data_IF_849987004097
#
_entry.id   IF_849987004097
#
_cell.length_a   1.000
_cell.length_b   1.000
_cell.length_c   1.000
_cell.angle_alpha   90.00
_cell.angle_beta   90.00
_cell.angle_gamma   90.00
#
_symmetry.space_group_name_H-M   'P 1'
#
loop_
_entity.id
_entity.type
_entity.pdbx_description
1 polymer ?
#
# COMPACT_ATOMS: atom_id res chain seq x y z
N UNK A 1 12.64 29.13 -10.41
CA UNK A 1 13.41 28.00 -10.78
C UNK A 1 13.66 27.08 -9.87
N UNK A 2 12.75 26.96 -8.65
CA UNK A 2 12.53 26.55 -7.40
C UNK A 2 11.54 25.44 -6.83
N UNK A 3 10.82 25.60 -7.95
CA UNK A 3 9.69 24.35 -7.60
C UNK A 3 10.36 22.41 -8.17
N UNK A 4 11.42 22.68 -9.32
CA UNK A 4 12.16 21.68 -9.81
C UNK A 4 12.82 20.72 -8.69
N UNK A 5 13.91 21.74 -8.43
CA UNK A 5 14.62 21.81 -7.28
C UNK A 5 14.15 20.92 -6.21
N UNK A 6 13.00 21.21 -5.50
CA UNK A 6 12.14 20.50 -4.74
C UNK A 6 11.61 19.36 -4.69
N UNK A 7 11.51 19.30 -6.15
CA UNK A 7 10.94 17.53 -6.44
C UNK A 7 12.26 16.88 -6.29
N UNK A 8 13.17 17.32 -7.24
CA UNK A 8 14.31 16.16 -6.98
C UNK A 8 14.65 16.04 -6.04
N UNK A 9 14.74 16.59 -5.05
CA UNK A 9 15.50 16.32 -3.49
C UNK A 9 15.11 15.16 -2.57
N UNK A 10 13.30 15.34 -3.21
CA UNK A 10 12.01 14.35 -2.69
C UNK A 10 12.28 13.24 -3.28
N UNK A 11 13.20 13.39 -4.68
CA UNK A 11 13.35 12.19 -5.54
C UNK A 11 14.31 11.02 -5.05
N UNK A 12 16.11 11.95 -4.32
CA UNK A 12 16.43 11.42 -3.88
C UNK A 12 16.71 10.85 -2.58
N UNK A 13 15.88 11.03 -1.48
CA UNK A 13 15.60 10.42 -0.30
C UNK A 13 14.54 9.87 0.01
N UNK A 14 13.61 8.99 -0.72
CA UNK A 14 12.46 8.66 -0.65
C UNK A 14 13.02 7.35 -0.11
N UNK A 15 12.82 7.14 1.86
CA UNK A 15 12.48 5.98 2.80
C UNK A 15 11.63 4.77 1.43
N UNK A 16 12.89 4.05 1.06
CA UNK A 16 11.89 2.79 0.59
C UNK A 16 10.63 1.92 0.79
N UNK A 17 10.59 2.08 2.06
CA UNK A 17 9.09 1.85 2.51
C UNK A 17 7.89 3.05 2.10
N UNK A 18 8.65 4.41 2.54
CA UNK A 18 7.38 5.17 2.17
C UNK A 18 7.10 4.89 -0.03
N UNK A 19 8.42 4.22 -0.41
CA UNK A 19 7.36 4.15 -2.16
C UNK A 19 6.74 3.08 -2.05
N UNK A 20 6.86 1.68 -1.01
CA UNK A 20 6.34 0.46 -1.11
C UNK A 20 4.94 1.25 -0.59
N UNK A 21 4.44 2.15 0.21
CA UNK A 21 3.30 2.55 0.69
C UNK A 21 2.63 3.16 -0.60
N UNK A 22 3.32 3.93 -1.05
CA UNK A 22 2.45 4.70 -2.35
C UNK A 22 2.16 3.72 -3.51
N UNK A 23 2.91 2.51 -3.79
CA UNK A 23 2.41 1.34 -4.72
C UNK A 23 1.20 1.30 -4.01
N UNK A 24 1.73 0.87 -2.87
CA UNK A 24 0.28 -0.30 -2.42
C UNK A 24 -0.89 0.53 -2.01
N UNK A 25 -0.88 1.92 -2.14
CA UNK A 25 -2.13 2.49 -1.89
C UNK A 25 -2.55 2.76 -3.79
N UNK A 26 -1.73 3.37 -4.94
CA UNK A 26 -2.04 2.93 -5.96
C UNK A 26 -2.87 1.46 -6.51
N UNK A 27 -2.17 0.23 -5.86
CA UNK A 27 -2.43 -0.88 -6.11
C UNK A 27 -3.78 -1.38 -5.55
N UNK A 28 -4.36 -0.41 -4.37
CA UNK A 28 -5.59 -0.60 -3.73
C UNK A 28 -6.75 -0.24 -4.65
N UNK A 29 -6.20 1.25 -5.09
CA UNK A 29 -7.20 1.61 -5.93
C UNK A 29 -7.36 1.17 -7.17
N UNK A 30 -5.84 0.70 -7.97
CA UNK A 30 -6.20 -0.03 -9.17
C UNK A 30 -7.33 -1.65 -8.92
N UNK A 31 -7.52 -2.24 -7.94
CA UNK A 31 -8.31 -3.42 -7.33
C UNK A 31 -10.09 -3.26 -7.12
N UNK A 32 -10.00 -1.91 -7.38
CA UNK A 32 -11.56 -1.10 -6.43
C UNK A 32 -11.71 -1.28 -5.49
N UNK A 33 -10.82 -1.14 -4.33
CA UNK A 33 -11.07 -1.51 -2.96
C UNK A 33 -11.47 0.54 -2.82
N UNK A 34 -12.24 0.57 -1.74
CA UNK A 34 -12.40 2.28 -1.56
C UNK A 34 -12.99 2.53 -0.09
N UNK A 35 -12.83 3.64 -0.01
CA UNK A 35 -13.16 4.22 1.93
C UNK A 35 -12.79 2.95 2.85
N UNK A 36 -13.27 2.51 3.65
CA UNK A 36 -13.09 1.92 4.41
C UNK A 36 -12.06 0.76 4.64
N UNK A 37 -12.62 0.25 3.19
CA UNK A 37 -11.78 -1.01 3.25
C UNK A 37 -9.65 -0.21 2.82
N UNK A 38 -10.12 0.51 2.60
CA UNK A 38 -8.57 1.44 2.12
C UNK A 38 -8.02 1.75 3.32
N UNK A 39 -8.78 2.07 4.11
CA UNK A 39 -8.11 3.01 5.51
C UNK A 39 -8.27 1.34 5.99
N UNK A 40 -8.61 0.46 6.11
CA UNK A 40 -8.03 -0.91 6.93
C UNK A 40 -6.73 -1.61 6.65
N UNK A 41 -6.90 -1.61 5.15
CA UNK A 41 -5.45 -1.95 4.32
C UNK A 41 -4.08 -1.16 4.49
N UNK A 42 -4.14 0.09 4.88
CA UNK A 42 -3.44 0.97 5.42
C UNK A 42 -3.12 0.53 6.78
N UNK A 43 -3.62 0.94 7.86
CA UNK A 43 -3.66 0.17 8.88
C UNK A 43 -3.09 -1.05 9.16
N UNK A 44 -2.87 -1.87 8.32
CA UNK A 44 -2.50 -3.49 8.24
C UNK A 44 -1.17 -2.88 7.71
N UNK A 45 -0.72 -2.48 6.71
CA UNK A 45 0.72 -1.95 5.99
C UNK A 45 1.27 -1.39 7.11
N UNK A 46 0.89 -0.51 7.99
CA UNK A 46 1.83 0.29 9.09
C UNK A 46 2.13 -0.69 10.14
N UNK A 47 1.52 -1.99 10.67
CA UNK A 47 1.41 -2.80 12.01
C UNK A 47 2.51 -4.00 11.23
N UNK A 48 2.05 -4.19 9.67
CA UNK A 48 2.96 -5.39 8.87
C UNK A 48 3.15 -4.64 7.76
N UNK A 49 4.30 -3.94 7.86
CA UNK A 49 5.02 -3.42 6.43
C UNK A 49 5.35 -4.43 5.60
N UNK A 50 5.39 -5.97 6.05
CA UNK A 50 5.24 -7.18 4.92
C UNK A 50 4.71 -7.98 4.42
N UNK A 51 3.29 -7.08 4.81
CA UNK A 51 2.11 -7.33 3.72
C UNK A 51 2.07 -6.93 2.42
N UNK A 52 2.50 -5.94 2.52
CA UNK A 52 2.53 -4.76 1.56
C UNK A 52 4.17 -5.20 0.87
N UNK A 53 4.82 -5.64 1.11
CA UNK A 53 5.62 -6.47 0.29
C UNK A 53 5.00 -7.13 -0.05
N UNK A 54 4.79 -8.41 -0.35
CA UNK A 54 4.00 -9.23 -0.27
C UNK A 54 2.92 -9.25 -1.66
N UNK A 55 1.85 -8.46 -1.12
CA UNK A 55 1.19 -7.96 -2.33
C UNK A 55 1.53 -7.74 -3.48
N UNK A 56 3.09 -6.62 -3.49
CA UNK A 56 3.63 -6.06 -4.27
C UNK A 56 4.60 -7.22 -5.27
N UNK A 57 4.71 -8.00 -4.63
CA UNK A 57 5.65 -9.45 -5.18
C UNK A 57 4.43 -10.54 -5.54
N UNK A 58 3.31 -10.43 -5.39
CA UNK A 58 1.98 -11.36 -5.87
C UNK A 58 1.90 -11.00 -7.38
N UNK A 59 1.55 -11.82 -8.03
CA UNK A 59 0.59 -11.88 -9.34
C UNK A 59 -0.21 -10.63 -9.34
N UNK A 60 -0.96 -10.13 -10.21
CA UNK A 60 -1.85 -9.17 -10.19
C UNK A 60 -3.72 -10.02 -10.13
N UNK A 61 -3.31 -11.00 -10.41
CA UNK A 61 -4.88 -12.16 -10.68
C UNK A 61 -4.63 -12.66 -9.18
N UNK A 62 -3.74 -12.34 -8.32
CA UNK A 62 -4.12 -12.86 -6.51
C UNK A 62 -4.03 -11.81 -5.89
N UNK A 63 -4.04 -10.50 -5.96
CA UNK A 63 -3.94 -9.51 -5.39
C UNK A 63 -4.77 -8.83 -4.52
N UNK A 64 -6.06 -9.03 -5.21
CA UNK A 64 -7.49 -8.85 -4.84
C UNK A 64 -7.80 -9.72 -3.79
N UNK A 65 -7.66 -11.27 -3.88
CA UNK A 65 -8.33 -12.00 -2.95
C UNK A 65 -6.74 -12.26 -2.04
N UNK A 66 -5.97 -11.67 -1.97
CA UNK A 66 -5.24 -11.57 -0.24
C UNK A 66 -5.45 -10.08 0.34
N UNK A 67 -5.99 -9.48 -0.25
CA UNK A 67 -6.08 -8.03 0.22
C UNK A 67 -7.77 -8.30 0.96
N UNK A 68 -8.72 -8.98 0.47
CA UNK A 68 -9.90 -9.48 1.18
C UNK A 68 -9.40 -10.45 2.29
N UNK A 69 -8.53 -11.67 1.88
CA UNK A 69 -8.38 -11.98 3.30
C UNK A 69 -7.88 -11.61 4.29
N UNK A 70 -6.66 -10.62 4.35
CA UNK A 70 -6.15 -9.89 5.03
C UNK A 70 -7.34 -9.13 5.92
N UNK A 71 -7.86 -8.50 5.13
CA UNK A 71 -8.92 -7.72 5.65
C UNK A 71 -9.49 -8.34 6.50
N UNK A 72 -10.17 -9.45 6.06
CA UNK A 72 -11.53 -10.79 6.72
C UNK A 72 -10.68 -11.08 7.92
N UNK A 73 -9.46 -11.12 8.27
CA UNK A 73 -8.71 -11.88 9.48
C UNK A 73 -8.53 -10.76 10.49
N UNK A 74 -8.48 -9.21 10.13
CA UNK A 74 -8.83 -8.54 10.75
C UNK A 74 -9.87 -8.12 11.42
N UNK A 75 -10.59 -8.23 10.68
CA UNK A 75 -12.59 -8.19 11.30
C UNK A 75 -12.98 -9.42 12.07
N UNK A 76 -11.93 -9.91 12.34
CA UNK A 76 -12.39 -11.60 12.85
C UNK A 76 -11.37 -11.41 14.71
N UNK A 77 -10.63 -10.40 14.33
CA UNK A 77 -9.93 -10.36 15.45
C UNK A 77 -10.03 -9.24 16.36
N UNK A 78 -11.49 -8.87 16.21
CA UNK A 78 -11.83 -7.78 17.18
C UNK A 78 -13.51 -8.24 17.47
#
# INVERSE_FOLDING_TARGET
MEREVAIQEKVMNNDPQQTLREKAVVELRKLGFTGTEQIKAATVFVKMPEQMSMLLTLDETLRREFILNMLNEVDKSR
#
